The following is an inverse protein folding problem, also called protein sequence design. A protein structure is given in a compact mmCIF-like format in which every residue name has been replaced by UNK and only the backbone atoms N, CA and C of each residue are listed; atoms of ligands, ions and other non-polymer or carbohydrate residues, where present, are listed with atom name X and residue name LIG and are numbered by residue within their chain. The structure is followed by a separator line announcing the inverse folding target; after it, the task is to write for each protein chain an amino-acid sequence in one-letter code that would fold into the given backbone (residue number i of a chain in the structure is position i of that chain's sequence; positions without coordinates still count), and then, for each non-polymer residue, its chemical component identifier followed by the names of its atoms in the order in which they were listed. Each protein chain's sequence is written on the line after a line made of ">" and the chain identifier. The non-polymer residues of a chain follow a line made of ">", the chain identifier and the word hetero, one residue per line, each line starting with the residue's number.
data_IF_360998827352
#
_entry.id   IF_360998827352
#
_cell.length_a   1.000
_cell.length_b   1.000
_cell.length_c   1.000
_cell.angle_alpha   90.00
_cell.angle_beta   90.00
_cell.angle_gamma   90.00
#
_symmetry.space_group_name_H-M   'P 1'
#
loop_
_entity.id
_entity.type
_entity.pdbx_description
1 polymer ?
#
# COMPACT_ATOMS: atom_id res chain seq x y z
N UNK A 1 52.90 -3.30 36.62
CA UNK A 1 51.52 -4.25 35.99
C UNK A 1 50.61 -3.24 35.14
N UNK A 2 50.53 -3.36 34.41
CA UNK A 2 49.15 -2.22 33.20
C UNK A 2 48.38 -3.64 33.25
N UNK A 3 47.27 -3.28 33.23
CA UNK A 3 46.06 -3.77 33.60
C UNK A 3 45.36 -3.27 31.83
N UNK A 4 44.86 -4.00 30.93
CA UNK A 4 44.39 -3.49 29.79
C UNK A 4 43.11 -3.51 29.79
N UNK A 5 42.42 -2.98 29.70
CA UNK A 5 41.27 -2.79 30.03
C UNK A 5 40.57 -3.18 28.55
N UNK A 6 40.02 -4.76 27.94
CA UNK A 6 39.31 -4.71 26.77
C UNK A 6 37.88 -4.16 26.70
N UNK A 7 37.85 -2.99 26.24
CA UNK A 7 36.08 -2.87 25.98
C UNK A 7 35.94 -3.33 25.09
N UNK A 8 34.88 -4.19 25.17
CA UNK A 8 33.95 -4.90 24.49
C UNK A 8 32.81 -4.01 23.75
N UNK A 9 33.50 -3.19 22.42
CA UNK A 9 31.57 -2.92 22.01
C UNK A 9 31.16 -3.66 21.15
N UNK A 10 30.04 -4.37 21.74
CA UNK A 10 29.15 -4.91 21.40
C UNK A 10 28.25 -4.09 20.37
N UNK A 11 28.60 -3.71 19.12
CA UNK A 11 27.51 -3.08 18.10
C UNK A 11 26.45 -3.41 18.15
N UNK A 12 25.43 -3.12 18.69
CA UNK A 12 24.02 -3.45 18.42
C UNK A 12 23.50 -2.91 16.92
N UNK A 13 23.30 -4.15 16.15
CA UNK A 13 22.90 -4.08 14.96
C UNK A 13 21.36 -4.00 14.85
N UNK A 14 21.18 -2.65 14.38
CA UNK A 14 19.57 -1.91 14.28
C UNK A 14 18.71 -2.95 13.54
N UNK A 15 17.90 -3.46 13.72
CA UNK A 15 17.48 -4.28 12.71
C UNK A 15 15.93 -3.08 12.10
N UNK A 16 16.37 -2.88 11.11
CA UNK A 16 15.82 -2.15 9.99
C UNK A 16 14.28 -2.61 9.78
N UNK A 17 13.36 -2.64 10.09
CA UNK A 17 12.39 -3.43 10.16
C UNK A 17 11.83 -1.88 8.26
N UNK A 18 11.30 -2.67 7.13
CA UNK A 18 10.59 -2.54 6.60
C UNK A 18 9.35 -2.47 6.20
N UNK A 19 8.40 -1.45 6.29
CA UNK A 19 6.96 -1.63 5.81
C UNK A 19 6.65 -1.37 4.33
N UNK A 20 6.01 -3.12 3.87
CA UNK A 20 5.64 -2.73 2.77
C UNK A 20 4.10 -3.22 2.47
N UNK A 21 3.67 -2.54 1.55
CA UNK A 21 2.05 -2.12 1.00
C UNK A 21 1.99 -3.33 -0.38
N UNK A 22 0.80 -4.14 -0.25
CA UNK A 22 0.47 -4.79 -1.53
C UNK A 22 -0.90 -4.83 -1.66
N UNK A 23 -1.18 -4.26 -3.15
CA UNK A 23 -3.08 -4.39 -3.36
C UNK A 23 -3.29 -5.23 -4.57
N UNK A 24 -4.44 -5.94 -4.33
CA UNK A 24 -4.63 -6.47 -5.44
C UNK A 24 -6.07 -6.43 -5.30
N UNK A 25 -6.63 -6.01 -6.52
CA UNK A 25 -7.75 -5.40 -7.32
C UNK A 25 -8.54 -6.63 -7.94
N UNK A 26 -10.20 -6.93 -7.71
CA UNK A 26 -10.78 -7.83 -8.13
C UNK A 26 -11.40 -7.04 -8.73
N UNK A 27 -11.98 -7.54 -10.31
CA UNK A 27 -13.23 -6.62 -11.33
C UNK A 27 -14.62 -7.07 -11.19
N UNK A 28 -15.34 -5.95 -11.33
CA UNK A 28 -16.79 -6.60 -11.05
C UNK A 28 -17.68 -5.77 -12.30
N UNK A 29 -18.15 -6.71 -12.49
CA UNK A 29 -19.56 -6.56 -14.08
C UNK A 29 -20.39 -5.40 -13.32
N UNK A 30 -20.62 -4.53 -14.23
CA UNK A 30 -21.25 -3.41 -14.19
C UNK A 30 -22.58 -3.61 -13.85
N UNK A 31 -23.19 -3.66 -12.68
CA UNK A 31 -24.07 -3.11 -11.48
C UNK A 31 -24.28 -4.40 -10.80
N UNK A 32 -23.40 -5.39 -10.56
CA UNK A 32 -22.99 -6.17 -9.99
C UNK A 32 -21.96 -6.15 -8.74
N UNK A 33 -22.69 -7.32 -7.66
CA UNK A 33 -21.69 -7.03 -6.39
C UNK A 33 -21.34 -8.93 -6.17
N UNK A 34 -21.51 -9.77 -7.14
CA UNK A 34 -21.27 -10.41 -7.60
C UNK A 34 -19.99 -10.86 -7.88
N UNK A 35 -18.90 -11.62 -7.30
CA UNK A 35 -17.60 -11.92 -7.55
C UNK A 35 -17.77 -13.06 -9.18
N UNK A 36 -17.12 -12.78 -10.42
CA UNK A 36 -17.01 -13.94 -11.10
C UNK A 36 -15.40 -14.22 -11.65
N UNK A 37 -15.24 -15.28 -11.31
CA UNK A 37 -14.01 -16.07 -12.03
C UNK A 37 -13.75 -15.83 -13.11
N UNK A 38 -14.86 -16.29 -14.34
CA UNK A 38 -14.39 -16.17 -15.46
C UNK A 38 -14.67 -14.26 -15.84
N UNK A 39 -14.98 -13.25 -15.18
CA UNK A 39 -14.91 -11.94 -15.98
C UNK A 39 -13.05 -11.79 -15.70
N UNK A 40 -12.98 -10.90 -16.89
CA UNK A 40 -11.58 -10.30 -16.96
C UNK A 40 -10.35 -11.43 -16.08
N UNK A 41 -9.26 -10.92 -15.66
CA UNK A 41 -8.23 -12.00 -14.72
C UNK A 41 -8.67 -12.24 -13.41
N UNK A 42 -9.95 -12.39 -13.28
CA UNK A 42 -10.19 -12.51 -11.82
C UNK A 42 -9.62 -13.96 -10.91
N UNK A 43 -10.00 -15.32 -11.94
CA UNK A 43 -9.25 -16.12 -11.60
C UNK A 43 -7.59 -15.93 -10.87
N UNK A 44 -7.13 -15.56 -12.16
CA UNK A 44 -5.98 -15.41 -11.92
C UNK A 44 -5.50 -14.62 -10.49
N UNK A 45 -6.11 -13.39 -10.55
CA UNK A 45 -5.88 -12.05 -9.17
C UNK A 45 -6.24 -12.97 -7.98
N UNK A 46 -7.06 -13.71 -8.07
CA UNK A 46 -8.11 -14.21 -6.33
C UNK A 46 -6.80 -15.30 -6.04
N UNK A 47 -6.35 -15.93 -7.17
CA UNK A 47 -5.27 -16.98 -6.76
C UNK A 47 -4.01 -16.60 -6.19
N UNK A 48 -3.45 -15.27 -7.11
CA UNK A 48 -2.64 -14.52 -6.44
C UNK A 48 -2.83 -14.28 -5.09
N UNK A 49 -4.00 -13.29 -4.83
CA UNK A 49 -4.19 -12.96 -3.33
C UNK A 49 -4.36 -14.04 -2.42
N UNK A 50 -4.84 -15.36 -2.70
CA UNK A 50 -4.88 -16.04 -1.63
C UNK A 50 -3.39 -16.93 -1.29
N UNK A 51 -2.45 -17.00 -2.21
CA UNK A 51 -1.24 -17.71 -2.11
C UNK A 51 -0.64 -16.36 -1.71
N UNK A 52 -0.32 -15.42 -2.12
CA UNK A 52 0.18 -13.98 -0.74
C UNK A 52 -0.15 -14.47 0.26
N UNK A 53 -1.72 -14.41 0.41
CA UNK A 53 -2.10 -13.97 2.13
C UNK A 53 -1.37 -15.05 3.08
N UNK A 54 -1.61 -16.70 2.59
CA UNK A 54 -1.31 -17.51 3.05
C UNK A 54 0.28 -17.41 3.37
N UNK A 55 1.01 -17.44 2.35
CA UNK A 55 2.91 -16.92 2.29
C UNK A 55 3.10 -16.13 3.68
N UNK A 56 2.27 -14.80 3.56
CA UNK A 56 2.52 -13.95 4.77
C UNK A 56 2.56 -14.59 5.91
N UNK A 57 1.34 -15.15 6.15
CA UNK A 57 0.84 -15.85 7.33
C UNK A 57 1.81 -16.76 7.65
N UNK A 58 2.08 -17.74 6.78
CA UNK A 58 3.19 -18.48 6.82
C UNK A 58 4.69 -18.11 7.86
N UNK A 59 5.02 -16.84 7.17
CA UNK A 59 6.44 -16.33 7.32
C UNK A 59 6.30 -15.68 8.40
N UNK A 60 7.16 -16.42 9.82
CA UNK A 60 7.21 -15.78 11.24
C UNK A 60 8.25 -14.64 11.15
N UNK A 61 8.90 -14.05 10.01
CA UNK A 61 9.68 -12.87 9.81
C UNK A 61 8.13 -11.49 9.50
N UNK A 62 7.28 -11.84 9.19
CA UNK A 62 6.87 -11.22 8.65
C UNK A 62 5.55 -10.95 9.39
N UNK A 63 5.16 -9.81 10.21
CA UNK A 63 4.26 -9.06 10.79
C UNK A 63 3.02 -8.48 10.36
N UNK A 64 2.02 -8.62 10.07
CA UNK A 64 1.00 -7.92 9.19
C UNK A 64 0.27 -7.00 10.04
N UNK A 65 0.71 -6.14 9.68
CA UNK A 65 -0.27 -5.03 10.99
C UNK A 65 -2.03 -4.13 10.03
N UNK A 66 -2.31 -4.79 8.87
CA UNK A 66 -3.61 -3.85 8.64
C UNK A 66 -3.90 -5.16 7.13
N UNK A 67 -5.22 -5.08 7.30
CA UNK A 67 -5.73 -5.67 5.77
C UNK A 67 -6.98 -5.16 5.77
N UNK A 68 -6.75 -4.23 4.63
CA UNK A 68 -8.29 -3.03 3.92
C UNK A 68 -8.69 -3.50 3.53
N UNK A 69 -10.34 -3.87 3.17
CA UNK A 69 -10.77 -3.91 2.37
C UNK A 69 -11.43 -2.90 1.98
N UNK A 70 -11.33 -2.40 0.60
CA UNK A 70 -12.15 -1.40 -0.63
C UNK A 70 -12.98 -1.74 -1.66
N UNK A 71 -14.33 -1.30 -1.45
CA UNK A 71 -15.03 -1.76 -2.46
C UNK A 71 -15.63 -0.43 -3.16
N UNK A 72 -15.68 -0.29 -4.64
CA UNK A 72 -15.69 1.14 -5.44
C UNK A 72 -16.98 0.71 -6.33
N UNK A 73 -17.02 2.26 -6.35
CA UNK A 73 -18.28 2.12 -7.68
C UNK A 73 -18.02 3.66 -8.46
N UNK A 74 -18.32 3.58 -10.02
CA UNK A 74 -17.93 4.71 -10.48
C UNK A 74 -18.80 5.40 -10.41
N UNK A 75 -18.52 6.65 -10.97
CA UNK A 75 -19.52 8.41 -10.50
C UNK A 75 -20.47 8.01 -11.14
N UNK A 76 -21.06 7.42 -12.06
CA UNK A 76 -22.36 7.50 -12.94
C UNK A 76 -23.44 7.02 -12.20
N UNK A 77 -23.66 6.67 -11.35
CA UNK A 77 -24.80 6.26 -10.93
C UNK A 77 -25.46 7.60 -9.84
N UNK A 78 -26.58 7.40 -8.72
CA UNK A 78 -26.69 7.92 -7.63
C UNK A 78 -26.21 7.43 -6.69
N UNK A 79 -25.91 8.48 -5.91
CA UNK A 79 -25.05 7.97 -4.80
C UNK A 79 -25.52 6.93 -3.63
N UNK A 80 -27.19 6.50 -3.63
CA UNK A 80 -27.50 5.29 -3.24
C UNK A 80 -26.85 4.41 -3.89
N UNK A 81 -27.16 4.52 -5.25
CA UNK A 81 -26.79 3.24 -6.16
C UNK A 81 -25.12 2.93 -5.56
N UNK A 82 -23.99 3.64 -5.61
CA UNK A 82 -22.86 3.46 -5.69
C UNK A 82 -22.57 3.02 -4.18
N UNK A 83 -23.20 3.16 -3.65
CA UNK A 83 -22.93 3.62 -1.90
C UNK A 83 -23.25 1.75 -1.99
N UNK A 84 -24.33 1.32 -2.12
CA UNK A 84 -24.93 0.34 -2.23
C UNK A 84 -23.95 -1.23 -2.94
N UNK A 85 -23.85 -0.79 -4.19
CA UNK A 85 -22.77 -1.21 -5.12
C UNK A 85 -21.36 -1.65 -4.44
N UNK A 86 -20.55 -0.76 -3.90
CA UNK A 86 -19.19 -0.64 -3.24
C UNK A 86 -19.48 -1.40 -2.00
N UNK A 87 -20.75 -1.19 -1.38
CA UNK A 87 -20.90 -2.05 0.32
C UNK A 87 -20.64 -3.48 -0.22
N UNK A 88 -21.63 -3.90 -1.36
CA UNK A 88 -22.01 -5.27 -1.56
C UNK A 88 -20.88 -5.96 -2.51
N UNK A 89 -19.80 -4.92 -2.95
CA UNK A 89 -18.80 -5.92 -3.79
C UNK A 89 -17.35 -5.62 -2.44
N UNK A 90 -17.07 -4.90 -1.35
CA UNK A 90 -16.56 -5.23 -0.33
C UNK A 90 -16.59 -6.24 0.55
N UNK A 91 -17.97 -6.56 1.02
CA UNK A 91 -18.56 -7.75 1.70
C UNK A 91 -18.49 -8.94 0.92
N UNK A 92 -18.48 -8.78 -0.59
CA UNK A 92 -18.19 -9.89 -1.02
C UNK A 92 -16.69 -10.65 -1.01
N UNK A 93 -16.32 -9.60 -1.22
CA UNK A 93 -14.64 -9.81 -1.21
C UNK A 93 -14.29 -9.97 -0.08
N UNK A 94 -14.54 -9.86 1.18
CA UNK A 94 -14.11 -9.89 2.52
C UNK A 94 -14.32 -11.21 2.58
N UNK A 95 -16.23 -11.35 2.56
CA UNK A 95 -16.23 -13.05 2.03
C UNK A 95 -15.72 -14.24 1.94
N UNK A 96 -15.38 -14.03 0.51
CA UNK A 96 -14.15 -14.67 -0.35
C UNK A 96 -13.06 -14.78 0.55
N UNK A 97 -12.09 -13.83 0.88
CA UNK A 97 -11.14 -13.69 1.59
C UNK A 97 -10.96 -14.83 2.80
N UNK A 98 -11.91 -14.35 3.58
CA UNK A 98 -12.47 -15.21 4.86
C UNK A 98 -12.56 -16.45 4.96
N UNK A 99 -13.62 -16.96 3.96
CA UNK A 99 -13.39 -18.61 3.84
C UNK A 99 -12.09 -18.95 3.24
N UNK A 100 -10.94 -18.42 3.06
CA UNK A 100 -10.41 -19.37 2.18
C UNK A 100 -8.61 -18.98 3.67
N UNK A 101 -8.76 -17.43 3.51
CA UNK A 101 -7.75 -17.13 4.91
C UNK A 101 -8.32 -17.17 6.22
N UNK A 102 -8.17 -17.43 7.40
CA UNK A 102 -8.16 -16.94 8.83
C UNK A 102 -7.55 -15.45 9.21
N UNK A 103 -7.95 -14.30 8.70
CA UNK A 103 -7.36 -12.98 9.28
C UNK A 103 -7.86 -12.74 10.47
N UNK A 104 -7.68 -12.31 11.88
CA UNK A 104 -7.64 -11.60 13.15
C UNK A 104 -8.97 -10.00 12.86
N UNK A 105 -10.01 -10.17 13.50
CA UNK A 105 -10.77 -9.09 13.25
C UNK A 105 -10.10 -8.09 13.49
N UNK A 106 -9.10 -8.01 14.65
CA UNK A 106 -8.06 -6.68 14.50
C UNK A 106 -7.38 -6.38 13.69
N UNK A 107 -7.10 -6.90 12.73
CA UNK A 107 -6.02 -6.76 11.54
C UNK A 107 -7.11 -5.73 10.72
N UNK A 108 -8.76 -5.77 10.57
CA UNK A 108 -9.67 -6.23 9.35
C UNK A 108 -9.97 -4.18 9.42
N UNK A 109 -9.21 -3.70 8.45
CA UNK A 109 -10.07 -1.76 8.53
C UNK A 109 -11.42 -1.90 7.28
N UNK A 110 -11.88 -1.07 6.85
CA UNK A 110 -13.08 -1.36 5.47
C UNK A 110 -12.81 0.75 5.34
N UNK A 111 -12.42 0.44 3.91
CA UNK A 111 -12.26 2.36 3.39
C UNK A 111 -13.89 2.17 2.60
N UNK A 112 -14.75 2.90 2.95
CA UNK A 112 -16.11 3.50 2.49
C UNK A 112 -15.95 4.46 1.99
N UNK A 113 -15.04 4.27 0.94
CA UNK A 113 -15.26 5.94 0.35
C UNK A 113 -15.59 4.83 -1.00
N UNK A 114 -16.71 5.34 -1.36
CA UNK A 114 -17.59 4.34 -2.37
C UNK A 114 -17.12 5.24 -3.73
N UNK A 115 -16.62 6.21 -4.00
CA UNK A 115 -16.17 6.51 -5.27
C UNK A 115 -14.48 6.82 -4.62
N UNK A 116 -13.69 6.11 -5.54
CA UNK A 116 -12.21 6.17 -5.47
C UNK A 116 -11.85 7.49 -5.94
N UNK A 117 -12.12 8.79 -5.51
CA UNK A 117 -11.89 10.08 -6.29
C UNK A 117 -10.18 10.18 -6.38
N UNK A 118 -9.83 9.99 -5.22
CA UNK A 118 -8.25 10.10 -5.66
C UNK A 118 -7.42 9.11 -6.28
N UNK A 119 -7.69 7.99 -6.18
CA UNK A 119 -7.11 7.36 -7.60
C UNK A 119 -7.97 7.84 -9.14
N UNK A 120 -9.15 8.26 -9.20
CA UNK A 120 -9.24 8.45 -10.46
C UNK A 120 -8.65 10.25 -10.65
N UNK A 121 -8.22 10.97 -9.58
CA UNK A 121 -7.69 12.27 -9.82
C UNK A 121 -6.03 11.99 -10.10
N UNK A 122 -5.67 10.88 -9.53
CA UNK A 122 -4.03 10.76 -10.10
C UNK A 122 -4.31 9.88 -11.35
N UNK A 123 -5.38 9.25 -12.25
CA UNK A 123 -5.18 8.85 -13.73
C UNK A 123 -5.45 10.09 -14.47
N UNK A 124 -6.14 11.33 -14.05
CA UNK A 124 -6.12 12.10 -14.67
C UNK A 124 -4.92 13.03 -15.06
N UNK A 125 -3.90 13.15 -13.84
CA UNK A 125 -2.88 14.02 -13.92
C UNK A 125 -2.65 14.00 -15.15
N UNK A 126 -2.27 12.42 -15.12
CA UNK A 126 -1.28 11.97 -16.23
C UNK A 126 -2.04 11.14 -17.11
N UNK A 127 -2.70 11.55 -17.58
CA UNK A 127 -3.71 11.81 -18.84
C UNK A 127 -3.90 12.75 -19.60
N UNK A 128 -4.07 12.91 -21.38
CA UNK A 128 -4.46 13.97 -21.89
C UNK A 128 -5.98 14.50 -21.81
N UNK A 129 -7.19 14.38 -20.88
CA UNK A 129 -7.92 14.65 -20.86
C UNK A 129 -8.30 16.10 -21.08
N UNK A 130 -8.98 16.30 -21.97
CA UNK A 130 -9.58 17.84 -21.90
C UNK A 130 -10.25 18.63 -20.93
N UNK A 131 -9.40 19.64 -20.49
CA UNK A 131 -10.05 20.83 -19.52
C UNK A 131 -9.61 19.92 -17.97
N UNK A 132 -8.04 19.70 -18.43
CA UNK A 132 -7.57 18.47 -16.75
C UNK A 132 -7.35 19.73 -15.70
N UNK A 133 -6.69 20.63 -16.10
CA UNK A 133 -6.79 21.29 -14.87
C UNK A 133 -8.27 21.70 -13.67
N UNK A 134 -9.16 21.78 -14.56
CA UNK A 134 -10.82 22.24 -14.06
C UNK A 134 -11.08 20.73 -13.55
N UNK A 135 -10.88 20.17 -14.35
CA UNK A 135 -11.28 18.88 -13.47
C UNK A 135 -10.28 18.32 -12.28
N UNK A 136 -9.57 18.87 -12.00
CA UNK A 136 -8.65 18.48 -11.36
C UNK A 136 -9.12 19.39 -9.85
N UNK A 137 -9.22 20.78 -10.37
CA UNK A 137 -9.96 21.92 -9.75
C UNK A 137 -11.53 21.48 -8.64
N UNK A 138 -11.76 20.58 -9.62
CA UNK A 138 -13.58 20.28 -9.12
C UNK A 138 -13.02 18.89 -8.45
N UNK A 139 -12.21 18.49 -8.43
CA UNK A 139 -12.06 17.28 -7.82
C UNK A 139 -11.67 17.26 -6.10
N UNK A 140 -10.93 18.89 -6.30
CA UNK A 140 -10.22 19.08 -4.93
C UNK A 140 -11.31 19.60 -4.16
N UNK A 141 -12.66 20.02 -4.72
CA UNK A 141 -13.66 20.72 -3.83
C UNK A 141 -14.24 19.94 -2.69
N UNK A 142 -14.70 20.34 -1.66
CA UNK A 142 -15.37 19.58 -0.59
C UNK A 142 -16.44 18.88 -0.73
N UNK A 143 -16.15 18.05 -0.96
CA UNK A 143 -17.73 16.95 -1.09
C UNK A 143 -18.98 17.41 -0.60
N UNK A 144 -20.34 17.41 -1.21
CA UNK A 144 -21.44 17.46 -0.60
C UNK A 144 -22.20 16.97 -1.07
N UNK A 145 -23.71 16.43 -0.87
CA UNK A 145 -25.03 15.72 -1.19
C UNK A 145 -25.52 16.98 -1.76
N UNK A 146 -25.92 17.07 -3.03
CA UNK A 146 -26.81 18.08 -3.31
C UNK A 146 -28.28 17.44 -4.04
N UNK A 147 -29.59 17.88 -4.42
CA UNK A 147 -30.47 17.12 -4.77
C UNK A 147 -30.36 17.44 -6.46
N UNK A 148 -30.60 16.14 -7.02
CA UNK A 148 -30.52 16.27 -8.46
C UNK A 148 -31.27 15.62 -8.72
N UNK A 149 -32.35 16.55 -9.79
CA UNK A 149 -33.63 15.94 -11.14
C UNK A 149 -34.28 15.80 -9.98
N UNK A 150 -34.59 14.98 -9.48
CA UNK A 150 -35.85 14.57 -8.37
C UNK A 150 -35.52 14.83 -6.52
N UNK A 151 -36.66 15.26 -5.96
CA UNK A 151 -36.36 15.29 -4.67
C UNK A 151 -36.46 13.70 -4.17
N UNK A 152 -35.04 13.75 -3.29
CA UNK A 152 -34.36 12.43 -3.11
C UNK A 152 -33.23 11.77 -3.72
N UNK A 153 -33.31 12.08 -4.66
CA UNK A 153 -31.96 11.88 -5.62
C UNK A 153 -30.72 12.60 -5.14
N UNK A 154 -29.75 12.25 -4.21
CA UNK A 154 -29.04 12.75 -3.86
C UNK A 154 -27.73 12.37 -4.82
N UNK A 155 -26.69 13.55 -5.10
CA UNK A 155 -25.39 12.95 -6.14
C UNK A 155 -24.28 14.00 -5.10
N UNK A 156 -23.13 13.69 -5.53
CA UNK A 156 -21.94 14.52 -5.16
C UNK A 156 -22.12 15.95 -6.52
N UNK A 157 -21.84 16.72 -5.59
CA UNK A 157 -21.81 18.16 -6.38
C UNK A 157 -20.81 18.36 -7.32
N UNK A 158 -19.63 17.73 -7.01
CA UNK A 158 -18.03 17.46 -7.85
C UNK A 158 -19.02 16.48 -9.30
N UNK A 159 -19.50 15.36 -9.31
CA UNK A 159 -20.48 14.53 -10.62
C UNK A 159 -21.04 15.42 -11.18
N UNK A 160 -22.20 16.83 -10.18
CA UNK A 160 -22.94 18.03 -11.50
C UNK A 160 -22.11 18.60 -12.00
N UNK A 161 -20.77 19.40 -11.37
CA UNK A 161 -19.81 19.86 -11.92
C UNK A 161 -19.67 19.25 -13.21
N UNK A 162 -18.85 18.33 -12.97
CA UNK A 162 -18.36 17.34 -14.20
C UNK A 162 -19.31 17.19 -15.16
N UNK A 163 -20.25 16.94 -15.06
CA UNK A 163 -21.39 16.46 -15.79
C UNK A 163 -21.22 17.50 -16.64
N UNK A 164 -21.78 18.93 -16.46
CA UNK A 164 -22.05 20.24 -16.70
C UNK A 164 -20.45 20.65 -17.65
N UNK A 165 -19.58 20.50 -17.30
CA UNK A 165 -18.17 21.02 -17.79
C UNK A 165 -18.11 20.81 -19.22
N UNK A 166 -17.84 21.78 -20.38
CA UNK A 166 -17.62 21.79 -21.79
C UNK A 166 -19.22 21.44 -22.25
N UNK A 167 -20.16 21.71 -21.62
CA UNK A 167 -21.74 20.32 -22.46
C UNK A 167 -22.04 19.33 -22.13
N UNK A 168 -20.85 18.46 -21.42
CA UNK A 168 -20.68 17.35 -20.72
C UNK A 168 -19.72 16.45 -21.54
N UNK A 169 -19.00 17.52 -22.51
CA UNK A 169 -17.97 16.59 -23.30
C UNK A 169 -16.67 15.84 -22.65
N UNK A 170 -16.57 16.32 -21.48
CA UNK A 170 -15.30 16.23 -20.66
C UNK A 170 -15.91 15.31 -19.94
N UNK A 171 -17.09 14.88 -19.35
CA UNK A 171 -17.93 14.05 -18.79
C UNK A 171 -17.57 12.46 -19.61
N UNK A 172 -18.34 12.48 -20.57
CA UNK A 172 -18.26 11.64 -21.82
C UNK A 172 -16.61 10.93 -21.76
N UNK A 173 -16.17 11.80 -21.81
CA UNK A 173 -14.14 11.55 -22.12
C UNK A 173 -14.14 10.60 -20.88
N UNK A 174 -14.34 11.18 -19.40
CA UNK A 174 -13.92 10.77 -18.43
C UNK A 174 -14.44 9.36 -18.31
N UNK A 175 -16.16 8.81 -18.59
CA UNK A 175 -16.51 8.09 -18.85
C UNK A 175 -15.97 6.72 -19.50
N UNK A 176 -15.46 7.62 -21.02
CA UNK A 176 -14.64 6.17 -21.82
C UNK A 176 -13.43 5.96 -21.07
N UNK A 177 -12.35 6.71 -20.58
CA UNK A 177 -10.94 6.79 -19.90
C UNK A 177 -10.81 5.95 -18.58
N UNK A 178 -11.93 6.57 -18.02
CA UNK A 178 -11.71 5.89 -16.38
C UNK A 178 -12.62 5.45 -15.76
N UNK A 179 -13.83 5.32 -16.04
CA UNK A 179 -15.02 5.41 -15.17
C UNK A 179 -15.05 3.36 -15.28
N UNK A 180 -14.62 2.88 -16.49
CA UNK A 180 -14.63 1.18 -16.26
C UNK A 180 -13.61 0.67 -15.14
N UNK A 181 -12.54 1.25 -15.06
CA UNK A 181 -11.25 0.93 -14.31
C UNK A 181 -11.74 1.31 -12.79
N UNK A 182 -12.10 2.27 -12.53
CA UNK A 182 -13.13 2.44 -10.87
C UNK A 182 -13.60 1.78 -10.91
N UNK A 183 -14.90 1.11 -11.64
CA UNK A 183 -15.95 -0.22 -10.97
C UNK A 183 -15.01 -1.19 -10.59
N UNK A 184 -13.72 -1.48 -10.98
CA UNK A 184 -12.93 -2.24 -10.82
C UNK A 184 -11.81 -2.14 -9.90
N UNK A 185 -11.69 -0.82 -9.12
CA UNK A 185 -10.94 -0.45 -8.11
C UNK A 185 -11.51 -1.03 -6.62
N UNK A 186 -12.27 -2.49 -6.63
CA UNK A 186 -12.39 -3.10 -5.46
C UNK A 186 -11.22 -3.97 -5.39
N UNK A 187 -10.45 -3.39 -3.69
CA UNK A 187 -9.24 -4.22 -3.86
C UNK A 187 -9.18 -4.33 -2.32
N UNK A 188 -8.27 -5.48 -2.52
CA UNK A 188 -7.50 -5.83 -0.72
C UNK A 188 -6.00 -5.00 -0.65
N UNK A 189 -5.40 -4.27 0.17
CA UNK A 189 -4.52 -3.51 0.72
C UNK A 189 -3.90 -4.25 1.93
N UNK A 190 -2.67 -4.85 1.94
CA UNK A 190 -2.22 -5.44 2.88
C UNK A 190 -0.79 -4.81 3.37
N UNK A 191 -0.69 -4.12 4.22
CA UNK A 191 0.49 -3.66 5.12
C UNK A 191 1.07 -4.68 6.19
N UNK A 192 2.41 -4.76 5.79
CA UNK A 192 2.96 -5.47 6.97
C UNK A 192 4.46 -4.99 6.71
N UNK A 193 5.34 -5.38 7.88
CA UNK A 193 6.36 -4.93 8.40
C UNK A 193 7.38 -6.53 8.08
N UNK A 194 8.16 -6.85 7.59
CA UNK A 194 9.67 -7.41 7.09
C UNK A 194 10.49 -7.12 8.13
N UNK A 195 10.94 -8.32 9.51
CA UNK A 195 12.11 -8.26 10.25
C UNK A 195 12.97 -8.99 9.18
N UNK A 196 14.47 -7.86 9.02
CA UNK A 196 15.53 -8.41 8.36
C UNK A 196 16.40 -8.95 9.29
N UNK A 197 17.09 -9.58 8.82
CA UNK A 197 17.80 -10.37 9.86
C UNK A 197 19.58 -9.53 10.66
N UNK A 198 19.65 -9.61 11.43
CA UNK A 198 20.64 -8.93 12.04
C UNK A 198 21.89 -8.58 11.21
N UNK A 199 22.30 -7.13 10.62
CA UNK A 199 23.12 -6.94 9.53
C UNK A 199 24.25 -7.17 10.44
N UNK A 200 25.32 -8.93 10.51
CA UNK A 200 26.27 -9.06 10.71
C UNK A 200 27.43 -8.42 10.29
N UNK A 201 27.85 -7.21 11.33
CA UNK A 201 28.86 -6.72 10.56
C UNK A 201 30.18 -7.20 10.64
N UNK A 202 31.15 -7.44 9.74
CA UNK A 202 32.42 -8.43 10.00
C UNK A 202 33.04 -7.81 11.16
N UNK A 203 33.56 -8.56 11.98
CA UNK A 203 34.40 -7.82 13.66
C UNK A 203 35.89 -7.86 12.67
N UNK A 204 36.17 -6.66 12.05
CA UNK A 204 37.59 -6.70 11.61
C UNK A 204 38.84 -6.59 12.80
N UNK A 205 38.67 -8.14 13.24
CA UNK A 205 40.53 -7.88 14.09
C UNK A 205 41.08 -7.74 13.62
N UNK A 206 41.45 -6.41 14.30
CA UNK A 206 42.93 -5.40 13.66
C UNK A 206 44.10 -6.79 13.74
N UNK A 207 44.67 -6.75 12.92
CA UNK A 207 46.31 -7.44 12.92
C UNK A 207 46.76 -7.32 14.32
N UNK A 208 47.30 -8.20 14.51
CA UNK A 208 47.91 -8.25 16.01
C UNK A 208 49.65 -7.31 15.58
N UNK A 209 49.62 -6.94 16.20
CA UNK A 209 50.72 -6.22 16.19
C UNK A 209 51.82 -6.86 16.59
N UNK A 210 52.83 -7.46 15.80
CA UNK A 210 53.69 -7.55 16.58
C UNK A 210 54.77 -7.10 16.74
N UNK A 211 55.25 -6.75 18.20
CA UNK A 211 55.62 -6.02 18.71
C UNK A 211 57.10 -6.60 19.34
N UNK A 212 58.08 -6.10 18.25
CA UNK A 212 59.46 -7.01 17.85
C UNK A 212 59.87 -6.36 19.29
N UNK A 213 60.86 -7.44 20.32
CA UNK A 213 61.04 -7.14 21.66
C UNK A 213 62.47 -5.25 21.07
N UNK A 214 62.78 -4.18 22.19
CA UNK A 214 63.49 -3.66 22.11
C UNK A 214 64.63 -4.43 22.50
N UNK A 215 66.28 -5.04 22.06
CA UNK A 215 67.10 -5.48 22.42
C UNK A 215 67.71 -3.84 23.00
N UNK A 216 67.94 -3.94 24.03
CA UNK A 216 68.54 -3.09 24.74
C UNK A 216 70.12 -2.96 25.02
N UNK A 217 70.92 -2.80 23.97
CA UNK A 217 72.50 -3.02 23.93
C UNK A 217 72.86 -2.05 25.09
N UNK A 218 73.22 -2.96 25.86
CA UNK A 218 74.00 -1.87 27.22
C UNK A 218 75.50 -2.47 27.23
N UNK A 219 75.95 -0.74 26.57
CA UNK A 219 77.37 -0.54 26.18
C UNK A 219 78.39 -0.88 27.34
N UNK A 220 78.72 -1.67 28.07
CA UNK A 220 79.58 -2.05 29.21
C UNK A 220 81.22 -0.95 28.39
N UNK A 221 81.21 -0.02 29.10
CA UNK A 221 82.30 0.99 28.95
C UNK A 221 83.70 0.25 30.18
N UNK A 222 84.71 -0.16 29.67
CA UNK A 222 85.59 -0.78 30.51
C UNK A 222 86.15 0.45 31.26
N UNK A 223 86.54 0.04 32.50
CA UNK A 223 86.89 1.10 33.41
C UNK A 223 88.71 1.12 33.55
N UNK A 224 89.09 2.07 33.13
CA UNK A 224 90.64 2.22 32.85
C UNK A 224 91.52 2.81 34.12
N UNK A 225 91.70 2.45 35.16
CA UNK A 225 92.81 2.99 35.87
C UNK A 225 94.06 1.77 35.94
#
# INVERSE_FOLDING_TARGET
>A
YCITLILLLFGVGVAHSQEKHTEICIDFRVNSTVIDSAYSDNAARMQEMLEFLRTIRQDSTINIIEVSFCGAASPEGSYQLNRKLAQGRLSALEKFIRSEVDIPDSLITYNDSYIPWDYLKSQIEDSELIRKDEVIAILEEEARLVDYHHPNTHIDNRVVKLRALDGGKVWQQMNNLFFEQMRNACAVFVTYKKELPPVQVPIIVPDTITIEPIVEVVEIVPDTT
#
